data_IF_386289754349
#
_entry.id   IF_386289754349
#
_cell.length_a   1.000
_cell.length_b   1.000
_cell.length_c   1.000
_cell.angle_alpha   90.00
_cell.angle_beta   90.00
_cell.angle_gamma   90.00
#
_symmetry.space_group_name_H-M   'P 1'
#
loop_
_entity.id
_entity.type
_entity.pdbx_description
1 polymer ?
#
# COMPACT_ATOMS: atom_id res chain seq x y z
N UNK A 1 -23.41 -17.28 -0.22
CA UNK A 1 -22.04 -17.56 0.44
C UNK A 1 -21.31 -17.06 -0.62
N UNK A 2 -20.80 -15.57 -0.12
CA UNK A 2 -19.39 -15.36 -0.30
C UNK A 2 -18.33 -15.82 -0.61
N UNK A 3 -17.51 -16.36 -0.91
CA UNK A 3 -16.22 -16.98 -0.72
C UNK A 3 -14.97 -15.56 -1.11
N UNK A 4 -14.90 -15.64 0.44
CA UNK A 4 -13.52 -14.32 0.64
C UNK A 4 -13.03 -15.14 -0.34
N UNK A 5 -12.48 -14.05 -1.32
CA UNK A 5 -10.97 -14.31 -2.39
C UNK A 5 -9.64 -14.22 -1.49
N UNK A 6 -9.85 -13.97 -0.37
CA UNK A 6 -8.56 -13.64 0.30
C UNK A 6 -7.82 -15.07 0.52
N UNK A 7 -6.41 -15.00 0.19
CA UNK A 7 -5.95 -16.61 0.43
C UNK A 7 -5.48 -16.77 1.92
N UNK A 8 -6.23 -18.19 1.69
CA UNK A 8 -5.53 -18.31 3.79
C UNK A 8 -4.07 -18.34 4.05
N UNK A 9 -4.10 -17.51 5.05
CA UNK A 9 -2.86 -17.38 5.30
C UNK A 9 -2.73 -18.58 6.60
N UNK A 10 -1.89 -19.16 6.59
CA UNK A 10 -1.06 -20.65 7.64
C UNK A 10 0.04 -19.85 8.31
N UNK A 11 0.20 -18.86 9.57
CA UNK A 11 1.23 -18.53 10.13
C UNK A 11 1.60 -19.80 11.36
N UNK A 12 2.43 -20.50 11.37
CA UNK A 12 2.76 -20.98 12.55
C UNK A 12 4.32 -20.75 12.93
N UNK A 13 4.04 -20.21 13.98
CA UNK A 13 5.50 -19.18 14.72
C UNK A 13 6.14 -21.45 14.90
N UNK A 14 6.45 -22.24 14.80
CA UNK A 14 6.57 -23.45 14.99
C UNK A 14 7.81 -23.63 13.43
N UNK A 15 6.90 -22.97 12.56
CA UNK A 15 7.66 -23.23 11.15
C UNK A 15 8.96 -22.81 10.38
N UNK A 16 9.80 -23.58 10.59
CA UNK A 16 11.30 -22.84 10.26
C UNK A 16 11.61 -21.94 11.52
N UNK A 17 11.09 -21.99 12.85
CA UNK A 17 11.19 -20.86 13.68
C UNK A 17 10.77 -19.23 12.71
N UNK A 18 9.43 -19.40 12.14
CA UNK A 18 9.11 -18.10 11.71
C UNK A 18 9.77 -17.70 10.09
N UNK A 19 11.05 -18.57 9.37
CA UNK A 19 11.54 -18.08 8.64
C UNK A 19 10.87 -18.59 7.21
N UNK A 20 9.29 -19.44 7.27
CA UNK A 20 9.30 -19.82 6.08
C UNK A 20 7.41 -19.70 6.57
N UNK A 21 6.28 -19.33 5.84
CA UNK A 21 5.12 -19.25 5.89
C UNK A 21 4.74 -20.28 4.79
N UNK A 22 2.85 -20.95 5.13
CA UNK A 22 1.93 -21.60 3.99
C UNK A 22 0.93 -20.59 3.73
N UNK A 23 0.45 -20.88 2.62
CA UNK A 23 -0.33 -19.92 2.12
C UNK A 23 -1.21 -21.17 0.96
N UNK A 24 -2.61 -20.80 0.65
CA UNK A 24 -3.64 -21.35 -0.22
C UNK A 24 -4.03 -20.15 -1.18
N UNK A 25 -4.00 -20.54 -2.36
CA UNK A 25 -4.37 -19.83 -3.37
C UNK A 25 -4.92 -20.92 -4.20
N UNK A 26 -6.35 -20.02 -4.48
CA UNK A 26 -7.08 -20.55 -5.74
C UNK A 26 -7.10 -19.97 -7.20
N UNK A 27 -6.87 -21.23 -7.60
CA UNK A 27 -6.58 -20.28 -9.31
C UNK A 27 -7.44 -19.57 -9.68
N UNK A 28 -7.60 -18.63 -10.69
CA UNK A 28 -8.31 -17.69 -11.40
C UNK A 28 -7.99 -17.87 -12.35
N UNK A 29 -9.02 -17.68 -13.46
CA UNK A 29 -9.29 -18.05 -14.94
C UNK A 29 -7.92 -17.02 -15.39
N UNK A 30 -7.80 -15.77 -14.57
CA UNK A 30 -6.73 -14.89 -15.04
C UNK A 30 -5.35 -15.11 -14.51
N UNK A 31 -5.41 -16.15 -13.41
CA UNK A 31 -3.81 -16.18 -13.04
C UNK A 31 -2.59 -16.84 -13.85
N UNK A 32 -1.60 -15.96 -14.14
CA UNK A 32 -0.28 -15.92 -14.90
C UNK A 32 0.00 -17.85 -14.87
N UNK A 33 -0.04 -18.31 -13.87
CA UNK A 33 0.69 -19.51 -13.98
C UNK A 33 -0.33 -20.68 -14.16
N UNK A 34 -2.24 -20.27 -14.38
CA UNK A 34 -2.88 -21.26 -15.35
C UNK A 34 -2.49 -21.58 -16.43
N UNK A 35 -2.56 -23.59 -16.39
CA UNK A 35 -1.80 -23.90 -17.90
C UNK A 35 -0.50 -23.63 -18.18
N UNK A 36 0.36 -23.93 -17.06
CA UNK A 36 1.71 -23.93 -17.05
C UNK A 36 1.76 -25.18 -16.27
N UNK A 37 3.22 -26.11 -16.79
CA UNK A 37 3.19 -26.92 -15.41
C UNK A 37 4.51 -26.34 -14.40
N UNK A 38 4.36 -26.57 -13.23
CA UNK A 38 5.03 -26.68 -12.14
C UNK A 38 6.49 -26.31 -11.58
N UNK A 39 7.20 -27.32 -13.04
CA UNK A 39 8.62 -27.02 -13.36
C UNK A 39 9.18 -25.38 -14.38
N UNK A 40 7.93 -25.33 -14.77
CA UNK A 40 7.54 -23.69 -15.36
C UNK A 40 7.98 -22.63 -14.49
N UNK A 41 7.75 -22.58 -13.38
CA UNK A 41 7.41 -21.88 -12.49
C UNK A 41 8.46 -21.68 -11.20
N UNK A 42 8.69 -23.20 -11.42
CA UNK A 42 9.61 -22.97 -10.14
C UNK A 42 10.60 -21.89 -9.76
N UNK A 43 10.74 -22.05 -7.98
CA UNK A 43 11.47 -20.57 -7.55
C UNK A 43 12.25 -21.40 -6.62
N UNK A 44 13.51 -20.52 -6.29
CA UNK A 44 14.08 -21.24 -5.18
C UNK A 44 13.68 -20.13 -3.41
N UNK A 45 12.50 -19.68 -3.94
CA UNK A 45 12.14 -18.93 -2.37
C UNK A 45 10.56 -19.58 -2.05
N UNK A 46 9.73 -20.08 -2.77
CA UNK A 46 8.61 -21.22 -2.52
C UNK A 46 8.84 -22.69 -3.64
N UNK A 47 7.98 -23.39 -2.83
CA UNK A 47 7.50 -24.76 -3.21
C UNK A 47 5.80 -24.37 -3.07
N UNK A 48 5.40 -25.26 -4.36
CA UNK A 48 4.14 -25.78 -4.36
C UNK A 48 3.76 -27.23 -3.90
N UNK A 49 3.45 -27.31 -2.29
CA UNK A 49 3.27 -28.34 -1.03
C UNK A 49 2.53 -29.40 -1.58
N UNK A 50 1.19 -28.95 -2.05
CA UNK A 50 -0.13 -30.02 -2.54
C UNK A 50 -0.88 -28.92 -3.45
N UNK A 51 -1.89 -29.76 -4.03
CA UNK A 51 -2.84 -29.22 -5.08
C UNK A 51 -4.03 -30.15 -4.89
N UNK A 52 -5.47 -28.93 -4.65
CA UNK A 52 -6.35 -29.67 -4.71
C UNK A 52 -7.25 -29.58 -6.16
N UNK A 53 -7.82 -30.38 -6.38
CA UNK A 53 -8.91 -30.44 -8.06
C UNK A 53 -9.95 -30.96 -7.63
N UNK A 54 -10.87 -30.69 -7.57
CA UNK A 54 -12.62 -31.05 -7.55
C UNK A 54 -12.20 -32.28 -5.93
N UNK A 55 -12.07 -31.92 -5.07
CA UNK A 55 -12.00 -32.00 -3.69
C UNK A 55 -10.85 -33.60 -3.37
N UNK A 56 -10.56 -33.83 -4.37
CA UNK A 56 -9.05 -34.77 -5.03
C UNK A 56 -7.35 -33.68 -4.52
N UNK A 57 -7.06 -34.67 -3.17
CA UNK A 57 -5.66 -34.28 -3.00
C UNK A 57 -4.38 -34.74 -4.50
N UNK A 58 -4.02 -34.30 -5.61
CA UNK A 58 -2.78 -33.85 -6.45
C UNK A 58 -1.54 -33.47 -5.82
N UNK A 59 -0.40 -34.73 -5.78
CA UNK A 59 1.02 -34.89 -5.18
C UNK A 59 1.25 -34.05 -6.44
N UNK A 60 2.17 -32.95 -6.02
CA UNK A 60 2.81 -31.86 -7.03
C UNK A 60 3.75 -32.24 -7.82
N UNK A 61 3.64 -32.69 -9.01
CA UNK A 61 5.36 -32.85 -9.44
C UNK A 61 5.70 -31.69 -11.03
N UNK A 62 6.82 -31.80 -11.01
CA UNK A 62 7.14 -30.98 -11.86
C UNK A 62 6.34 -30.78 -13.24
N UNK A 63 5.86 -31.88 -13.79
CA UNK A 63 4.94 -32.27 -15.05
C UNK A 63 3.15 -32.12 -14.57
N UNK A 64 2.97 -31.61 -13.30
CA UNK A 64 1.38 -31.21 -13.02
C UNK A 64 1.61 -29.79 -13.65
N UNK A 65 0.38 -29.50 -14.59
CA UNK A 65 -0.43 -28.69 -15.11
C UNK A 65 -1.26 -28.11 -13.61
N UNK A 66 -1.01 -26.56 -13.35
CA UNK A 66 -1.95 -25.75 -13.00
C UNK A 66 -3.34 -25.60 -13.67
N UNK A 67 -4.72 -25.59 -13.49
CA UNK A 67 -5.68 -24.88 -13.42
C UNK A 67 -6.58 -24.35 -13.16
N UNK A 68 -7.43 -23.68 -13.47
CA UNK A 68 -8.45 -22.68 -13.25
C UNK A 68 -9.22 -23.72 -11.81
N UNK A 69 -9.62 -23.03 -11.04
CA UNK A 69 -10.35 -23.54 -9.84
C UNK A 69 -9.17 -24.76 -9.06
N UNK A 70 -8.06 -24.62 -9.16
CA UNK A 70 -7.42 -25.73 -7.88
C UNK A 70 -6.86 -24.49 -7.24
N UNK A 71 -7.36 -25.27 -5.97
CA UNK A 71 -6.34 -24.48 -4.38
C UNK A 71 -5.10 -25.58 -4.09
N UNK A 72 -4.14 -24.48 -4.00
CA UNK A 72 -2.73 -24.70 -4.43
C UNK A 72 -2.28 -24.34 -3.20
N UNK A 73 -1.32 -25.20 -2.11
CA UNK A 73 -0.44 -24.61 -1.11
C UNK A 73 0.67 -24.59 -1.55
N UNK A 74 0.83 -23.92 -0.79
CA UNK A 74 2.71 -22.84 -1.04
C UNK A 74 3.45 -22.69 -0.21
N UNK A 75 4.42 -23.23 0.26
CA UNK A 75 5.35 -22.91 1.17
C UNK A 75 6.19 -22.15 0.50
N UNK A 76 6.26 -21.05 1.57
CA UNK A 76 7.44 -19.97 0.99
C UNK A 76 8.26 -19.33 2.21
N UNK A 77 9.81 -18.83 1.72
CA UNK A 77 10.42 -18.31 2.93
C UNK A 77 10.05 -16.55 3.03
N UNK A 78 9.32 -16.35 4.23
CA UNK A 78 9.35 -15.17 4.61
C UNK A 78 9.75 -14.49 4.29
N UNK A 79 8.98 -12.70 3.65
CA UNK A 79 9.36 -11.93 2.54
C UNK A 79 8.68 -12.64 1.32
N UNK A 80 8.60 -13.41 0.82
CA UNK A 80 8.35 -13.44 -0.47
C UNK A 80 6.68 -14.12 -0.83
N UNK A 81 6.08 -13.41 0.60
CA UNK A 81 4.70 -13.69 0.15
C UNK A 81 4.19 -12.63 -1.24
N UNK A 82 4.01 -11.77 -1.09
CA UNK A 82 3.51 -10.77 -2.00
C UNK A 82 3.74 -11.21 -3.57
N UNK A 83 5.51 -11.49 -3.89
CA UNK A 83 5.71 -12.03 -4.87
C UNK A 83 4.86 -13.48 -5.70
N UNK A 84 4.87 -14.11 -4.49
CA UNK A 84 4.25 -15.86 -4.84
C UNK A 84 2.58 -15.37 -4.90
N UNK A 85 2.03 -14.37 -3.84
CA UNK A 85 0.61 -14.03 -4.29
C UNK A 85 0.27 -13.31 -5.90
N UNK A 86 1.11 -12.16 -6.20
CA UNK A 86 1.19 -12.35 -7.99
C UNK A 86 1.41 -13.25 -8.38
N UNK A 87 2.21 -14.06 -8.80
CA UNK A 87 2.82 -14.74 -9.57
C UNK A 87 1.64 -15.90 -9.92
N UNK A 88 0.57 -16.35 -8.43
CA UNK A 88 -0.19 -17.27 -8.59
C UNK A 88 -1.86 -16.88 -8.81
N UNK A 89 -1.89 -15.36 -8.35
CA UNK A 89 -3.75 -15.18 -8.67
C UNK A 89 -3.29 -13.54 -9.25
N UNK A 90 -2.14 -13.46 -10.43
CA UNK A 90 -2.23 -12.56 -11.11
C UNK A 90 -2.08 -11.66 -10.60
N UNK A 91 -1.73 -10.15 -11.25
CA UNK A 91 -1.46 -9.12 -11.25
C UNK A 91 -2.36 -7.86 -11.10
N UNK A 92 -3.22 -8.66 -10.85
CA UNK A 92 -4.80 -7.90 -10.11
C UNK A 92 -4.03 -6.78 -8.74
N UNK A 93 -4.09 -5.50 -9.56
CA UNK A 93 -4.04 -4.65 -7.52
C UNK A 93 -4.54 -5.07 -7.31
N UNK A 94 -4.29 -5.13 -5.54
CA UNK A 94 -5.04 -5.53 -4.43
C UNK A 94 -4.85 -4.50 -3.27
N UNK A 95 -4.65 -3.91 -3.69
CA UNK A 95 -4.31 -2.07 -3.12
C UNK A 95 -5.32 -1.65 -2.58
N UNK A 96 -6.44 -1.39 -2.17
CA UNK A 96 -6.06 -1.58 -0.81
C UNK A 96 -6.42 -2.47 0.42
N UNK A 97 -7.18 -3.63 -0.09
CA UNK A 97 -7.44 -4.61 0.25
C UNK A 97 -6.99 -5.54 0.86
N UNK A 98 -5.31 -5.74 0.97
CA UNK A 98 -4.93 -6.38 2.30
C UNK A 98 -5.06 -5.41 3.59
N UNK A 99 -4.85 -3.92 3.69
CA UNK A 99 -5.42 -3.35 4.66
C UNK A 99 -6.76 -3.09 4.98
N UNK A 100 -7.63 -3.25 4.09
CA UNK A 100 -9.00 -3.12 4.46
C UNK A 100 -9.98 -2.75 3.21
N UNK A 101 -11.10 -2.67 2.87
CA UNK A 101 -11.89 -2.27 2.05
C UNK A 101 -12.17 -0.80 2.10
N UNK A 102 -12.82 -0.27 2.90
CA UNK A 102 -13.32 1.25 2.65
C UNK A 102 -12.27 2.15 3.28
N UNK A 103 -12.33 3.46 2.75
CA UNK A 103 -11.49 4.68 2.88
C UNK A 103 -12.06 5.34 3.50
N UNK A 104 -11.56 5.72 5.03
CA UNK A 104 -11.86 6.97 5.82
C UNK A 104 -11.29 8.10 5.59
N UNK A 105 -11.79 8.93 5.06
CA UNK A 105 -12.00 10.95 5.08
C UNK A 105 -12.11 11.35 5.93
N UNK A 106 -11.12 12.16 6.51
CA UNK A 106 -11.02 13.17 8.25
C UNK A 106 -10.94 14.67 7.40
N UNK A 107 -12.41 15.66 7.59
CA UNK A 107 -12.65 16.36 7.42
C UNK A 107 -12.13 17.85 8.38
N UNK A 108 -11.58 18.09 8.89
CA UNK A 108 -11.32 18.95 9.90
C UNK A 108 -11.94 20.60 9.74
N UNK A 109 -11.88 21.44 8.62
CA UNK A 109 -12.52 22.16 7.75
C UNK A 109 -13.05 22.04 6.56
N UNK A 110 -13.29 23.46 6.05
CA UNK A 110 -13.94 23.64 5.06
C UNK A 110 -13.07 23.47 3.56
N UNK A 111 -11.73 24.20 3.83
CA UNK A 111 -10.94 23.89 2.79
C UNK A 111 -10.43 22.21 2.64
N UNK A 112 -10.71 21.25 3.52
CA UNK A 112 -10.43 19.90 3.03
C UNK A 112 -11.29 19.57 2.31
N UNK A 113 -13.03 20.23 2.11
CA UNK A 113 -13.50 19.25 0.83
C UNK A 113 -12.92 19.17 -0.61
N UNK A 114 -11.63 19.71 -1.15
CA UNK A 114 -11.16 19.08 -2.02
C UNK A 114 -10.38 17.96 -1.85
N UNK A 115 -10.14 17.09 -0.47
CA UNK A 115 -9.57 16.08 -0.62
C UNK A 115 -10.96 14.92 -1.00
N UNK A 116 -11.95 15.24 -1.25
CA UNK A 116 -13.25 14.66 -1.20
C UNK A 116 -12.88 14.21 -2.74
N UNK A 117 -12.65 14.93 -3.68
CA UNK A 117 -12.39 14.60 -5.09
C UNK A 117 -11.24 13.82 -5.39
N UNK A 118 -9.98 14.05 -4.33
CA UNK A 118 -8.91 12.89 -4.11
C UNK A 118 -9.03 11.79 -3.72
N UNK A 119 -9.88 11.25 -2.97
CA UNK A 119 -10.30 10.09 -2.36
C UNK A 119 -11.43 9.81 -3.38
N UNK A 120 -12.16 10.56 -3.84
CA UNK A 120 -12.99 9.96 -4.87
C UNK A 120 -12.21 9.06 -6.13
N UNK A 121 -11.11 9.79 -6.39
CA UNK A 121 -10.41 9.43 -7.30
C UNK A 121 -9.49 8.16 -7.39
N UNK A 122 -9.32 7.98 -5.99
CA UNK A 122 -8.10 7.08 -5.23
C UNK A 122 -9.00 5.80 -5.11
N UNK A 123 -10.77 5.83 -4.45
CA UNK A 123 -11.22 4.72 -4.47
C UNK A 123 -11.82 4.24 -5.54
N UNK A 124 -11.77 4.86 -6.90
CA UNK A 124 -12.15 4.28 -8.47
C UNK A 124 -11.22 3.81 -8.97
N UNK A 125 -10.26 4.46 -8.80
CA UNK A 125 -8.90 3.49 -9.30
C UNK A 125 -8.30 2.76 -8.79
N UNK A 126 -8.56 2.17 -7.56
CA UNK A 126 -8.21 1.20 -7.06
C UNK A 126 -9.27 0.48 -5.99
N UNK A 127 -9.01 -0.71 -5.35
CA UNK A 127 -9.97 -1.70 -4.79
C UNK A 127 -10.92 -1.41 -3.89
N UNK A 128 -10.81 -0.15 -3.18
CA UNK A 128 -11.64 0.27 -1.94
C UNK A 128 -13.16 0.60 -3.24
N UNK A 129 -13.69 -0.15 -1.73
CA UNK A 129 -15.14 -0.17 -1.78
C UNK A 129 -16.56 0.75 -1.91
N UNK A 130 -15.70 1.34 -0.73
CA UNK A 130 -16.91 2.24 0.27
C UNK A 130 -16.38 3.45 0.51
N UNK A 131 -16.68 4.80 1.32
CA UNK A 131 -16.17 5.99 1.52
C UNK A 131 -16.69 6.52 3.26
N UNK A 132 -15.97 6.28 4.01
CA UNK A 132 -16.51 6.74 5.22
C UNK A 132 -15.82 8.22 5.72
N UNK A 133 -16.56 9.17 5.61
CA UNK A 133 -16.65 10.36 5.87
C UNK A 133 -16.42 10.95 7.55
N UNK A 134 -15.90 11.21 8.10
CA UNK A 134 -15.46 12.29 9.72
C UNK A 134 -15.25 12.91 9.81
N UNK A 135 -16.63 13.81 9.85
CA UNK A 135 -16.39 15.41 9.87
C UNK A 135 -17.27 16.34 10.89
N UNK A 136 -16.90 17.37 11.48
CA UNK A 136 -17.29 18.67 12.21
C UNK A 136 -18.93 18.88 11.80
N UNK A 137 -19.71 18.64 12.34
CA UNK A 137 -20.84 19.27 12.86
C UNK A 137 -21.43 20.50 12.30
N UNK A 138 -20.05 21.45 12.77
CA UNK A 138 -20.19 22.57 12.68
C UNK A 138 -19.47 23.59 11.24
N UNK A 139 -19.34 22.55 9.98
CA UNK A 139 -18.73 22.88 9.12
C UNK A 139 -19.55 22.52 7.64
N UNK A 140 -20.73 22.06 8.33
CA UNK A 140 -21.81 22.51 6.96
C UNK A 140 -22.87 23.30 7.89
N UNK A 141 -23.76 24.30 7.21
CA UNK A 141 -24.77 25.23 7.86
C UNK A 141 -26.21 24.15 7.97
N UNK A 142 -26.67 24.54 8.92
CA UNK A 142 -27.49 24.01 9.08
C UNK A 142 -28.57 23.11 8.45
N UNK A 143 -28.30 22.46 7.25
CA UNK A 143 -29.10 22.10 5.99
C UNK A 143 -28.46 20.72 5.38
N UNK A 144 -28.50 19.71 6.35
CA UNK A 144 -28.10 18.23 6.00
C UNK A 144 -28.33 18.18 4.16
N UNK A 145 -29.25 19.00 3.80
CA UNK A 145 -29.76 18.26 2.61
C UNK A 145 -28.82 18.76 1.51
N UNK A 146 -28.71 20.59 1.66
CA UNK A 146 -27.82 21.18 0.86
C UNK A 146 -25.82 20.58 1.09
N UNK A 147 -25.40 20.18 2.14
CA UNK A 147 -24.61 19.33 2.05
C UNK A 147 -24.25 18.05 1.64
N UNK A 148 -25.22 16.99 1.62
CA UNK A 148 -25.54 16.03 1.05
C UNK A 148 -25.44 15.95 -0.50
N UNK A 149 -26.22 16.97 -1.11
CA UNK A 149 -26.28 17.03 -2.49
C UNK A 149 -24.44 17.59 -2.71
N UNK A 150 -23.86 18.24 -2.37
CA UNK A 150 -22.60 18.90 -1.86
C UNK A 150 -21.51 17.39 -2.44
N UNK A 151 -21.70 16.92 -1.43
CA UNK A 151 -21.21 15.48 -1.62
C UNK A 151 -21.24 14.49 -2.38
N UNK A 152 -22.78 14.29 -2.85
CA UNK A 152 -22.81 13.29 -4.15
C UNK A 152 -22.21 14.07 -5.49
N UNK A 153 -22.45 15.46 -5.34
CA UNK A 153 -21.77 15.85 -6.50
C UNK A 153 -20.27 15.50 -6.91
N UNK A 154 -19.21 15.49 -5.99
CA UNK A 154 -17.96 15.35 -5.58
C UNK A 154 -17.67 14.04 -6.10
N UNK A 155 -18.62 13.04 -5.16
CA UNK A 155 -18.11 11.72 -4.90
C UNK A 155 -18.82 10.76 -6.12
N UNK A 156 -20.14 11.60 -6.88
CA UNK A 156 -20.21 10.74 -7.77
C UNK A 156 -21.23 9.48 -7.59
N UNK A 157 -21.16 8.49 -8.46
CA UNK A 157 -21.74 7.28 -8.05
C UNK A 157 -20.93 6.71 -6.76
N UNK A 158 -20.14 7.19 -6.12
CA UNK A 158 -19.19 6.34 -5.12
C UNK A 158 -20.58 5.90 -3.52
N UNK A 159 -20.50 4.91 -3.25
CA UNK A 159 -21.18 4.21 -2.00
C UNK A 159 -20.61 5.14 -0.37
N UNK A 160 -21.00 6.42 0.33
CA UNK A 160 -20.61 6.99 1.27
C UNK A 160 -21.15 6.87 2.50
N UNK A 161 -20.76 7.26 3.64
CA UNK A 161 -21.50 7.07 4.98
C UNK A 161 -20.36 8.45 5.87
N UNK A 162 -21.18 8.97 6.18
CA UNK A 162 -21.37 10.12 7.21
C UNK A 162 -21.34 10.00 8.89
N UNK A 163 -20.34 10.29 9.14
CA UNK A 163 -20.12 10.39 11.04
C UNK A 163 -19.51 11.93 10.83
N UNK A 164 -20.30 12.24 11.71
CA UNK A 164 -20.29 14.26 12.78
C UNK A 164 -20.33 13.61 14.00
N UNK A 165 -19.38 14.75 14.04
CA UNK A 165 -18.63 14.95 15.92
C UNK A 165 -18.47 16.44 15.66
N UNK A 166 -19.13 16.64 17.46
CA UNK A 166 -18.12 18.43 17.82
C UNK A 166 -17.07 18.54 17.52
N UNK A 167 -15.93 17.62 17.44
CA UNK A 167 -14.72 17.80 17.41
C UNK A 167 -14.02 16.66 17.09
N UNK A 168 -13.40 16.55 16.02
CA UNK A 168 -12.25 15.08 15.63
C UNK A 168 -11.31 15.61 16.56
N UNK A 169 -10.73 14.47 17.21
CA UNK A 169 -9.70 14.12 18.10
C UNK A 169 -9.17 12.77 17.47
N UNK A 170 -7.99 12.49 17.48
CA UNK A 170 -6.73 11.32 17.23
C UNK A 170 -7.58 9.95 17.88
N UNK A 171 -7.82 10.01 19.08
CA UNK A 171 -8.59 8.89 19.51
C UNK A 171 -10.10 8.71 18.92
N UNK A 172 -10.70 9.31 18.06
CA UNK A 172 -11.76 9.27 17.37
C UNK A 172 -11.33 8.73 16.07
N UNK A 173 -10.57 9.05 15.30
CA UNK A 173 -9.65 8.37 14.19
C UNK A 173 -9.47 7.16 14.75
N UNK A 174 -8.52 7.35 15.50
CA UNK A 174 -8.06 5.06 16.26
C UNK A 174 -9.36 4.58 16.64
N UNK A 175 -10.21 4.95 16.94
CA UNK A 175 -11.82 4.06 17.98
C UNK A 175 -12.52 3.49 15.81
N UNK A 176 -12.43 4.74 15.23
CA UNK A 176 -13.03 4.49 13.89
C UNK A 176 -12.46 3.36 12.93
N UNK A 177 -10.84 3.60 12.82
CA UNK A 177 -10.29 2.30 12.21
C UNK A 177 -10.25 1.28 13.22
N UNK A 178 -10.45 1.04 14.36
CA UNK A 178 -10.40 -0.19 15.22
C UNK A 178 -11.52 -0.89 14.82
N UNK A 179 -13.10 -0.40 14.62
CA UNK A 179 -14.32 -0.81 14.32
C UNK A 179 -14.71 -1.04 13.02
N UNK A 180 -14.17 -0.65 11.80
CA UNK A 180 -14.24 -0.65 10.51
C UNK A 180 -13.06 -0.95 9.93
N UNK A 181 -13.37 -1.79 8.63
CA UNK A 181 -12.71 -2.33 7.58
C UNK A 181 -11.79 -1.27 6.80
N UNK A 182 -11.16 -0.33 7.68
CA UNK A 182 -10.22 0.68 6.70
C UNK A 182 -9.08 0.22 6.22
N UNK A 183 -8.92 0.60 4.70
CA UNK A 183 -7.37 0.20 4.24
C UNK A 183 -6.77 1.16 4.05
N UNK A 184 -7.32 2.60 3.87
CA UNK A 184 -6.60 4.08 3.58
C UNK A 184 -7.36 4.32 4.39
N UNK A 185 -6.27 5.83 5.27
CA UNK A 185 -7.04 7.27 6.11
C UNK A 185 -6.48 8.46 5.64
N UNK A 186 -7.87 8.75 4.54
CA UNK A 186 -6.93 10.21 3.88
C UNK A 186 -7.52 11.47 4.98
N UNK A 187 -6.08 12.36 4.95
CA UNK A 187 -5.96 13.54 6.05
C UNK A 187 -5.44 14.53 5.17
N UNK A 188 -5.70 15.54 5.28
CA UNK A 188 -5.13 16.89 4.55
C UNK A 188 -4.04 17.06 5.37
N UNK A 189 -3.04 17.55 4.91
CA UNK A 189 -2.00 18.42 5.18
C UNK A 189 -1.71 19.94 4.52
N UNK A 190 -2.24 20.93 5.51
CA UNK A 190 -2.16 22.16 5.19
C UNK A 190 -0.39 22.64 5.57
N UNK A 191 -0.79 23.66 4.97
CA UNK A 191 0.83 24.71 5.80
C UNK A 191 0.72 25.38 6.63
N UNK A 192 1.80 25.00 7.44
CA UNK A 192 1.88 25.30 9.19
C UNK A 192 0.98 24.45 9.99
N UNK A 193 0.53 23.24 9.79
CA UNK A 193 0.29 22.04 10.36
C UNK A 193 0.87 21.03 11.93
N UNK A 194 0.29 21.21 12.68
CA UNK A 194 1.05 20.66 13.49
C UNK A 194 1.68 19.33 13.47
N UNK A 195 3.22 19.35 13.65
CA UNK A 195 4.14 18.18 13.74
C UNK A 195 3.38 16.91 15.00
N UNK A 196 3.07 17.09 15.66
CA UNK A 196 2.36 15.94 16.42
C UNK A 196 0.85 15.56 16.04
N UNK A 197 0.37 16.16 15.20
CA UNK A 197 -1.05 15.81 14.61
C UNK A 197 -0.89 14.53 13.82
N UNK A 198 0.65 14.87 12.43
CA UNK A 198 1.34 14.18 11.81
C UNK A 198 1.63 12.92 12.32
N UNK A 199 2.13 12.93 13.41
CA UNK A 199 3.13 11.93 14.58
C UNK A 199 1.85 11.02 14.75
N UNK A 200 0.68 12.11 15.28
CA UNK A 200 -0.06 10.82 16.23
C UNK A 200 -0.98 10.27 15.15
N UNK A 201 -0.63 10.50 13.48
CA UNK A 201 -1.67 9.21 12.66
C UNK A 201 -0.99 8.35 12.25
N UNK A 202 0.80 9.03 11.83
CA UNK A 202 1.78 7.72 11.84
C UNK A 202 1.72 6.62 12.71
N UNK A 203 1.20 7.22 13.88
CA UNK A 203 1.38 6.14 14.90
C UNK A 203 0.36 5.42 15.22
N UNK A 204 -1.30 5.80 14.62
CA UNK A 204 -2.45 5.30 14.49
C UNK A 204 -2.20 4.03 13.49
N UNK A 205 -1.13 4.46 12.02
CA UNK A 205 -0.78 3.72 10.88
C UNK A 205 -0.56 2.36 11.32
N UNK A 206 0.84 2.59 12.60
CA UNK A 206 1.14 1.66 12.13
C UNK A 206 0.68 0.36 13.55
N UNK A 207 0.00 1.30 14.61
CA UNK A 207 -0.85 0.39 15.20
C UNK A 207 -1.91 -0.27 14.94
N UNK A 208 -2.31 0.19 13.86
CA UNK A 208 -3.53 -0.76 13.24
C UNK A 208 -3.25 -0.71 11.97
N UNK A 209 -2.52 -1.58 11.19
CA UNK A 209 -1.60 -1.63 9.97
C UNK A 209 -2.67 -1.14 8.88
N UNK A 210 -2.93 0.17 8.96
CA UNK A 210 -3.44 0.90 8.17
C UNK A 210 -2.92 2.25 7.48
N UNK A 211 -2.67 1.96 6.05
CA UNK A 211 -1.89 3.16 5.47
C UNK A 211 -2.09 4.47 5.88
N UNK A 212 -2.23 5.43 5.31
CA UNK A 212 -2.48 7.14 6.07
C UNK A 212 -1.69 7.76 4.36
N UNK A 213 -2.69 8.40 3.73
CA UNK A 213 -2.24 9.39 2.53
C UNK A 213 -2.97 10.84 3.36
N UNK A 214 -1.52 11.31 3.29
CA UNK A 214 -1.26 12.92 3.56
C UNK A 214 -2.07 13.70 2.32
N UNK A 215 -3.12 14.20 1.91
CA UNK A 215 -3.39 14.90 0.43
C UNK A 215 -3.28 16.02 0.57
N UNK A 216 -2.33 16.43 -0.39
CA UNK A 216 -2.39 17.86 -1.04
C UNK A 216 -2.93 18.17 -2.35
N UNK A 217 -4.03 17.08 -2.61
CA UNK A 217 -4.59 17.54 -3.75
C UNK A 217 -4.17 17.52 -5.18
N UNK A 218 -3.24 16.86 -5.47
CA UNK A 218 -2.24 16.41 -6.56
C UNK A 218 -2.63 15.09 -7.46
N UNK A 219 -3.90 14.98 -7.24
CA UNK A 219 -4.26 13.69 -8.58
C UNK A 219 -5.00 14.49 -10.13
N UNK A 220 -4.53 13.78 -10.77
CA UNK A 220 -4.96 12.66 -10.58
C UNK A 220 -3.06 11.99 -10.76
N UNK A 221 -2.77 10.86 -10.53
CA UNK A 221 -1.50 10.18 -9.85
C UNK A 221 -1.16 9.28 -11.25
N UNK A 222 -0.24 10.32 -12.15
CA UNK A 222 0.47 9.69 -13.50
C UNK A 222 1.94 9.71 -13.48
N UNK A 223 2.36 10.15 -11.97
CA UNK A 223 3.77 9.68 -11.93
C UNK A 223 4.14 9.31 -9.89
N UNK A 224 4.62 8.33 -9.50
CA UNK A 224 4.58 7.91 -8.22
C UNK A 224 5.96 8.09 -8.22
N UNK A 225 6.51 8.79 -6.76
CA UNK A 225 7.99 8.61 -6.34
C UNK A 225 8.19 7.46 -5.51
N UNK A 226 8.62 6.57 -5.08
CA UNK A 226 9.28 5.72 -3.98
C UNK A 226 10.51 6.30 -3.70
N UNK A 227 11.20 5.97 -2.23
CA UNK A 227 12.30 6.36 -1.74
C UNK A 227 12.56 4.74 -0.99
N UNK A 228 13.82 4.70 -2.00
CA UNK A 228 14.73 3.36 -1.46
C UNK A 228 15.25 4.03 -0.14
N UNK A 229 15.21 2.99 0.88
CA UNK A 229 16.04 3.03 2.19
C UNK A 229 16.50 1.64 2.00
N UNK A 230 17.25 1.07 2.96
CA UNK A 230 18.41 0.07 3.40
C UNK A 230 17.57 -0.64 3.86
N UNK A 231 16.62 -1.02 4.13
CA UNK A 231 15.28 -1.97 4.51
C UNK A 231 14.75 -2.31 2.91
N UNK A 232 15.03 -2.07 2.03
CA UNK A 232 13.78 -1.82 0.83
C UNK A 232 14.28 -3.52 0.40
N UNK A 233 12.98 -4.30 0.62
CA UNK A 233 13.08 -5.70 0.11
C UNK A 233 12.18 -6.42 0.93
N UNK A 234 11.92 -5.80 2.00
CA UNK A 234 10.68 -7.02 2.92
C UNK A 234 9.69 -6.25 2.84
N UNK A 235 9.69 -4.76 2.85
CA UNK A 235 8.58 -3.92 3.20
C UNK A 235 7.00 -4.01 1.65
N UNK A 236 5.98 -4.31 2.46
CA UNK A 236 4.89 -4.01 1.64
C UNK A 236 4.39 -2.94 0.82
N UNK A 237 5.54 -1.46 1.05
CA UNK A 237 5.58 -0.09 0.68
C UNK A 237 5.87 -0.26 -0.87
N UNK A 238 6.54 -1.12 -1.24
CA UNK A 238 7.31 -1.82 -2.84
C UNK A 238 6.04 -2.18 -3.71
N UNK A 239 5.69 -3.21 -3.19
CA UNK A 239 4.09 -3.50 -3.25
C UNK A 239 2.90 -3.01 -3.79
N UNK A 240 2.89 -2.04 -2.53
CA UNK A 240 1.72 -0.83 -3.10
C UNK A 240 2.34 -0.08 -4.05
N UNK A 241 3.44 0.31 -4.00
CA UNK A 241 3.60 1.63 -5.09
C UNK A 241 3.67 0.49 -6.91
N UNK A 242 3.86 -0.56 -6.58
CA UNK A 242 3.58 -1.00 -8.51
C UNK A 242 2.20 -1.29 -8.15
N UNK A 243 1.38 -1.66 -7.37
CA UNK A 243 -0.18 -1.86 -7.67
C UNK A 243 -0.52 -0.42 -7.81
N UNK A 244 -0.31 0.40 -7.10
CA UNK A 244 -0.78 1.74 -7.74
C UNK A 244 -0.73 1.94 -9.10
N UNK A 245 0.65 1.62 -9.06
CA UNK A 245 1.22 2.07 -10.50
C UNK A 245 0.73 1.37 -11.99
N UNK A 246 0.51 -0.11 -11.53
CA UNK A 246 -0.50 -0.64 -12.23
C UNK A 246 -1.61 -0.48 -12.64
N UNK A 247 -2.51 -0.35 -11.69
CA UNK A 247 -3.79 0.23 -11.44
C UNK A 247 -4.14 1.75 -12.15
N UNK A 248 -3.53 2.67 -11.96
CA UNK A 248 -3.23 3.96 -12.42
C UNK A 248 -2.41 4.13 -13.54
N UNK A 249 -2.09 2.99 -14.40
CA UNK A 249 -0.69 3.52 -15.55
C UNK A 249 -0.17 4.59 -15.37
N UNK A 250 0.57 4.50 -14.29
CA UNK A 250 1.40 5.51 -13.97
C UNK A 250 3.35 4.90 -13.68
N UNK A 251 3.63 6.24 -14.66
CA UNK A 251 5.18 6.02 -14.40
C UNK A 251 5.53 5.46 -12.60
N UNK A 252 6.67 4.92 -12.70
CA UNK A 252 6.99 4.96 -11.32
C UNK A 252 8.90 5.33 -10.94
N UNK A 253 9.53 6.32 -9.92
CA UNK A 253 10.55 6.60 -9.95
C UNK A 253 10.30 6.26 -8.54
N UNK A 254 11.84 5.43 -8.61
CA UNK A 254 12.55 4.99 -7.35
C UNK A 254 13.86 5.90 -6.79
N UNK A 255 13.88 6.41 -5.86
CA UNK A 255 14.91 7.23 -5.78
C UNK A 255 15.32 6.75 -4.94
N UNK A 256 16.84 7.08 -4.67
CA UNK A 256 18.06 6.19 -3.82
C UNK A 256 18.79 7.55 -3.38
N UNK A 257 18.78 7.90 -1.73
CA UNK A 257 19.60 9.28 -1.90
C UNK A 257 20.81 8.49 -0.75
N UNK A 258 22.10 7.99 -1.04
CA UNK A 258 23.03 7.77 -0.41
C UNK A 258 23.77 8.74 0.77
N UNK A 259 24.12 8.65 2.10
CA UNK A 259 24.87 9.47 2.43
C UNK A 259 26.37 9.70 1.94
N UNK A 260 26.83 10.68 2.08
CA UNK A 260 28.32 11.03 1.27
C UNK A 260 29.58 9.98 1.21
N UNK A 261 30.37 9.70 0.86
CA UNK A 261 31.31 9.00 0.54
C UNK A 261 31.72 8.59 1.83
N UNK A 262 32.01 9.80 3.13
CA UNK A 262 33.00 9.68 4.36
C UNK A 262 32.38 9.26 4.80
N UNK A 263 31.25 9.28 5.10
CA UNK A 263 29.74 8.36 6.10
C UNK A 263 29.74 6.87 5.73
N UNK A 264 29.92 6.46 4.75
CA UNK A 264 29.44 5.00 4.11
C UNK A 264 30.56 3.73 4.81
N UNK A 265 29.32 3.04 5.21
CA UNK A 265 29.59 2.17 6.10
C UNK A 265 29.64 0.81 4.92
N UNK A 266 29.93 -0.13 5.58
CA UNK A 266 29.97 -1.81 4.08
C UNK A 266 28.79 -1.82 3.42
N UNK A 267 27.37 -0.93 3.43
CA UNK A 267 26.06 -1.09 3.28
C UNK A 267 25.45 -0.50 1.86
N UNK A 268 26.54 -0.67 0.53
CA UNK A 268 26.86 -0.61 -0.57
C UNK A 268 26.00 -1.82 -0.93
N UNK A 269 26.09 -2.81 -0.64
CA UNK A 269 25.82 -4.19 -1.45
C UNK A 269 24.30 -4.13 -0.67
N UNK A 270 23.91 -3.95 0.08
CA UNK A 270 22.76 -4.28 -0.03
C UNK A 270 22.10 -3.50 -0.37
N UNK A 271 21.99 -1.98 -0.92
CA UNK A 271 21.59 -1.05 -1.53
C UNK A 271 21.26 -1.38 -3.21
N UNK A 272 22.35 -2.22 -3.92
CA UNK A 272 22.59 -2.92 -5.11
C UNK A 272 21.54 -4.04 -5.27
N UNK A 273 21.25 -5.22 -4.31
CA UNK A 273 20.48 -6.28 -3.82
C UNK A 273 18.72 -5.94 -3.90
N UNK A 274 18.61 -4.77 -3.56
CA UNK A 274 17.25 -3.63 -3.41
C UNK A 274 16.84 -3.35 -4.78
N UNK A 275 17.76 -2.49 -5.84
CA UNK A 275 17.35 -2.12 -6.60
C UNK A 275 17.38 -3.16 -8.01
N UNK A 276 17.94 -3.81 -7.66
CA UNK A 276 17.70 -5.45 -8.66
C UNK A 276 16.29 -5.96 -8.44
N UNK A 277 16.10 -6.23 -6.79
CA UNK A 277 14.77 -6.92 -6.71
C UNK A 277 13.56 -5.60 -7.25
N UNK A 278 13.79 -4.37 -7.34
CA UNK A 278 12.48 -3.25 -7.76
C UNK A 278 12.86 -3.55 -9.47
N UNK A 279 14.05 -4.26 -9.87
CA UNK A 279 13.82 -4.22 -11.52
C UNK A 279 12.99 -5.27 -12.27
N UNK A 280 13.45 -6.44 -11.10
CA UNK A 280 12.70 -7.42 -11.42
C UNK A 280 10.97 -7.53 -10.92
N UNK A 281 10.51 -6.48 -10.05
CA UNK A 281 9.25 -6.09 -9.58
C UNK A 281 8.55 -5.17 -11.18
N UNK A 282 9.75 -4.16 -11.89
CA UNK A 282 9.06 -3.22 -12.71
C UNK A 282 8.91 -4.39 -13.71
N UNK A 283 9.61 -5.61 -13.61
CA UNK A 283 9.23 -6.10 -15.49
C UNK A 283 8.47 -7.00 -15.17
N UNK A 284 8.08 -7.57 -13.72
CA UNK A 284 6.33 -8.90 -13.71
C UNK A 284 5.56 -8.09 -13.88
N UNK A 285 5.23 -6.77 -13.34
CA UNK A 285 4.15 -5.69 -13.67
C UNK A 285 4.19 -4.84 -14.96
N UNK A 286 4.89 -5.12 -15.88
CA UNK A 286 4.96 -4.46 -17.45
C UNK A 286 5.02 -2.95 -16.83
N UNK A 287 5.47 -2.32 -15.97
CA UNK A 287 6.13 -0.91 -15.08
C UNK A 287 6.96 -0.44 -15.95
N UNK A 288 7.25 0.84 -16.26
CA UNK A 288 8.49 1.84 -16.26
C UNK A 288 8.78 2.22 -15.22
N UNK A 289 9.48 1.87 -14.55
CA UNK A 289 10.66 1.89 -13.66
C UNK A 289 12.06 3.41 -13.96
N UNK A 290 11.88 4.39 -13.41
CA UNK A 290 12.68 5.40 -13.42
C UNK A 290 14.04 5.18 -12.02
N UNK A 291 15.08 5.26 -11.70
CA UNK A 291 16.14 5.16 -11.02
C UNK A 291 16.20 6.67 -11.06
N UNK A 292 16.41 7.36 -9.89
CA UNK A 292 17.30 8.59 -9.36
C UNK A 292 18.41 8.14 -8.37
N UNK A 293 19.38 8.12 -8.45
CA UNK A 293 20.32 8.31 -7.06
C UNK A 293 20.83 10.02 -7.03
N UNK A 294 21.18 10.06 -5.49
CA UNK A 294 21.30 11.18 -5.21
C UNK A 294 22.25 11.03 -3.39
N UNK A 295 22.69 12.14 -3.28
CA UNK A 295 23.67 12.14 -2.44
C UNK A 295 23.44 13.30 -1.29
N UNK A 296 23.04 13.09 -0.13
CA UNK A 296 22.88 13.97 1.14
C UNK A 296 21.55 13.64 2.14
N UNK A 297 20.99 14.54 2.63
CA UNK A 297 19.60 14.36 3.30
C UNK A 297 18.48 13.59 2.69
N UNK A 298 18.32 12.40 3.08
CA UNK A 298 17.32 11.62 2.67
C UNK A 298 15.89 12.23 2.70
N UNK A 299 15.12 12.82 3.62
CA UNK A 299 13.61 13.57 3.70
C UNK A 299 14.04 14.82 2.82
N UNK A 300 15.12 15.61 3.13
CA UNK A 300 15.52 16.83 2.51
C UNK A 300 15.13 16.49 0.98
N UNK A 301 15.70 15.74 0.62
CA UNK A 301 15.76 15.53 -1.34
C UNK A 301 15.13 14.61 -1.56
N UNK A 302 14.22 13.93 -0.89
CA UNK A 302 12.96 13.80 -1.29
C UNK A 302 12.04 14.29 -1.24
N UNK A 303 11.71 15.18 -0.08
CA UNK A 303 10.73 16.18 -0.28
C UNK A 303 11.14 17.10 -1.57
N UNK A 304 11.68 17.47 -1.81
CA UNK A 304 12.34 18.39 -2.88
C UNK A 304 12.30 18.01 -4.50
N UNK A 305 12.73 16.49 -4.57
CA UNK A 305 11.89 15.56 -5.55
C UNK A 305 10.68 15.49 -5.72
N UNK A 306 9.73 15.62 -4.57
CA UNK A 306 7.96 15.62 -4.77
C UNK A 306 7.53 16.24 -5.61
N UNK A 307 7.46 17.60 -6.20
CA UNK A 307 7.37 18.23 -7.47
C UNK A 307 7.53 17.46 -8.74
N UNK A 308 7.71 16.65 -8.78
CA UNK A 308 8.05 15.90 -9.95
C UNK A 308 6.97 14.58 -9.82
N UNK A 309 6.75 14.59 -8.49
CA UNK A 309 5.54 13.22 -8.18
C UNK A 309 4.25 13.72 -7.72
N UNK A 310 3.24 13.35 -8.33
CA UNK A 310 1.42 13.07 -8.43
C UNK A 310 1.73 13.05 -6.97
N UNK A 311 2.00 11.22 -6.79
CA UNK A 311 2.01 10.71 -5.15
C UNK A 311 3.58 10.07 -4.88
N UNK A 312 3.50 10.59 -3.69
CA UNK A 312 5.13 9.90 -2.75
C UNK A 312 4.45 8.48 -2.65
N UNK A 313 4.93 7.24 -2.13
CA UNK A 313 4.89 6.62 -1.49
C UNK A 313 6.43 6.12 -0.22
N UNK A 314 6.20 5.73 0.55
CA UNK A 314 7.14 5.81 1.97
C UNK A 314 6.64 5.28 2.62
N UNK A 315 7.40 4.05 3.55
CA UNK A 315 7.56 3.34 4.55
C UNK A 315 8.64 3.78 5.42
N UNK A 316 8.78 3.15 6.96
CA UNK A 316 9.57 3.58 7.64
C UNK A 316 10.87 2.08 7.61
N UNK A 317 10.50 0.85 6.97
CA UNK A 317 10.97 -0.10 7.23
C UNK A 317 10.78 -0.96 8.07
N UNK A 318 11.43 -2.17 8.22
CA UNK A 318 11.45 -2.78 9.14
C UNK A 318 11.76 -2.43 10.62
N UNK A 319 13.27 -1.32 10.40
CA UNK A 319 13.56 -0.91 11.11
C UNK A 319 12.82 0.84 11.64
N UNK A 320 11.95 0.31 12.12
CA UNK A 320 11.14 1.83 13.13
C UNK A 320 12.08 2.45 14.01
N UNK A 321 13.18 2.77 13.52
CA UNK A 321 14.08 3.95 14.50
C UNK A 321 13.13 4.67 14.57
N UNK A 322 13.53 5.97 15.77
CA UNK A 322 13.35 7.26 15.62
C UNK A 322 13.83 7.88 14.71
N UNK A 323 14.58 7.62 13.45
CA UNK A 323 15.24 8.39 12.85
C UNK A 323 14.45 8.51 11.79
N UNK A 324 13.85 6.77 11.36
CA UNK A 324 13.05 6.79 9.67
C UNK A 324 11.42 7.26 10.26
N UNK A 325 11.38 7.44 11.82
CA UNK A 325 9.94 7.88 11.85
C UNK A 325 9.90 9.02 11.53
N UNK A 326 11.22 9.79 11.89
CA UNK A 326 10.86 11.52 11.52
C UNK A 326 11.41 11.86 10.00
N UNK A 327 12.08 11.30 9.47
CA UNK A 327 11.84 11.09 8.28
C UNK A 327 11.07 11.15 7.19
N UNK A 328 9.45 10.25 7.65
CA UNK A 328 8.46 10.26 7.50
C UNK A 328 7.67 11.67 7.95
N UNK A 329 7.50 12.11 8.65
CA UNK A 329 7.15 13.26 9.62
C UNK A 329 7.47 14.53 8.65
N UNK A 330 9.07 14.53 8.23
CA UNK A 330 9.52 15.59 7.18
C UNK A 330 8.54 15.56 6.14
N UNK A 331 8.89 14.50 5.47
CA UNK A 331 8.44 13.84 4.04
C UNK A 331 6.74 14.17 3.79
N UNK A 332 6.20 13.67 4.96
CA UNK A 332 4.81 14.46 4.85
C UNK A 332 4.44 15.81 4.85
N UNK A 333 5.15 16.23 5.90
CA UNK A 333 4.95 17.94 5.73
C UNK A 333 4.89 18.55 4.45
N UNK A 334 6.86 18.39 4.22
CA UNK A 334 7.18 19.02 3.51
C UNK A 334 7.19 18.82 1.94
N UNK A 335 6.54 17.57 1.24
CA UNK A 335 6.56 17.03 -0.39
C UNK A 335 5.42 18.18 -0.52
N UNK A 336 5.54 18.46 -2.00
CA UNK A 336 4.70 19.05 -3.34
C UNK A 336 3.57 17.86 -3.12
N UNK A 337 4.03 16.65 -3.44
CA UNK A 337 2.99 15.33 -3.74
C UNK A 337 2.12 15.25 -2.68
N UNK A 338 1.11 14.48 -2.59
CA UNK A 338 0.28 13.70 -1.71
C UNK A 338 0.93 12.33 -1.30
N UNK A 339 1.30 12.39 -0.01
CA UNK A 339 2.66 11.34 0.30
C UNK A 339 1.42 10.04 1.25
N UNK A 340 1.44 8.85 0.39
CA UNK A 340 1.27 7.70 1.15
C UNK A 340 2.21 6.74 2.11
N UNK A 341 1.65 6.99 2.83
CA UNK A 341 2.61 5.86 3.93
C UNK A 341 1.69 4.73 4.18
N UNK A 342 2.32 3.92 4.30
CA UNK A 342 2.46 2.39 4.23
C UNK A 342 3.17 2.20 5.77
N UNK A 343 2.20 1.44 6.42
CA UNK A 343 2.59 0.64 8.00
C UNK A 343 3.98 -0.41 7.77
N UNK A 344 4.57 -0.39 8.43
CA UNK A 344 5.36 -1.70 8.85
C UNK A 344 5.47 -2.53 9.41
#
# INVERSE_FOLDING_TARGET
FEHSLEPRRVVSQAFAGGRAEAIEIEISSDSPVRGKKLREIGSDYYIVGALFRKSKVIIPHGDTEIQTGDLVTIVLQSGAFSNVINLFSGSESRFPLEFGKNILVVLENEENLKNLSESEFYTRNTKATSLSVLTREDLFDNNLESTDDTFKAILKDQEFEMHFKNKISTKDIESFVSDSSIGTIFYSVEEGMSKSKIKSLINISNKSNTPVLFSKSTYPYKTIGILINNDFGETSSNSVAFDLAASLSASLTAVNVSQPKFLQSEESSKVSDSIEKLQDLALSHEIQLDLENKEGNEAKIFSEMSNKFDLSVISTGTNQSWQSRKTVEFIAINSKSSVLYIPS
#
